data_IF_295046545028
#
_entry.id   IF_295046545028
#
_cell.length_a   1.000
_cell.length_b   1.000
_cell.length_c   1.000
_cell.angle_alpha   90.00
_cell.angle_beta   90.00
_cell.angle_gamma   90.00
#
_symmetry.space_group_name_H-M   'P 1'
#
loop_
_entity.id
_entity.type
_entity.pdbx_description
1 polymer ?
#
# COMPACT_ATOMS: atom_id res chain seq x y z
N UNK A 1 -39.27 17.73 -13.83
CA UNK A 1 -38.37 17.86 -12.58
C UNK A 1 -36.97 16.75 -12.47
N UNK A 2 -35.85 17.19 -12.98
CA UNK A 2 -34.60 16.37 -13.22
C UNK A 2 -33.98 16.79 -11.82
N UNK A 3 -34.03 16.21 -11.03
CA UNK A 3 -32.98 15.84 -9.73
C UNK A 3 -31.61 16.20 -10.65
N UNK A 4 -30.78 17.52 -9.59
CA UNK A 4 -29.39 17.35 -9.74
C UNK A 4 -29.23 17.31 -8.50
N UNK A 5 -28.89 16.13 -8.35
CA UNK A 5 -28.37 15.72 -6.83
C UNK A 5 -27.62 14.25 -7.22
N UNK A 6 -26.26 14.46 -6.76
CA UNK A 6 -25.12 12.94 -6.13
C UNK A 6 -24.62 12.84 -7.20
N UNK A 7 -23.07 12.70 -6.98
CA UNK A 7 -21.98 12.45 -8.06
C UNK A 7 -22.33 10.87 -7.36
N UNK A 8 -21.76 10.12 -8.49
CA UNK A 8 -21.86 8.73 -7.97
C UNK A 8 -21.30 8.40 -6.68
N UNK A 9 -21.87 7.86 -5.98
CA UNK A 9 -20.91 7.52 -4.07
C UNK A 9 -19.98 6.88 -4.71
N UNK A 10 -18.54 7.24 -4.74
CA UNK A 10 -17.15 6.90 -5.14
C UNK A 10 -17.41 6.38 -3.58
N UNK A 11 -17.51 5.27 -3.47
CA UNK A 11 -17.06 4.05 -2.27
C UNK A 11 -16.04 4.39 -2.77
N UNK A 12 -15.07 5.40 -2.48
CA UNK A 12 -13.87 5.79 -1.96
C UNK A 12 -13.17 4.18 -1.37
N UNK A 13 -12.74 3.25 -2.02
CA UNK A 13 -12.33 1.98 -1.07
C UNK A 13 -11.05 2.43 -0.85
N UNK A 14 -11.39 3.02 0.43
CA UNK A 14 -10.22 3.25 1.16
C UNK A 14 -8.76 1.99 1.67
N UNK A 15 -7.90 1.89 0.37
CA UNK A 15 -7.18 1.07 0.51
C UNK A 15 -6.31 1.10 1.90
N UNK A 16 -6.03 0.73 2.29
CA UNK A 16 -4.83 0.60 3.19
C UNK A 16 -3.22 0.79 2.52
N UNK A 17 -2.66 1.81 3.41
CA UNK A 17 -1.09 2.50 2.81
C UNK A 17 -0.64 1.23 3.65
N UNK A 18 0.18 0.57 2.95
CA UNK A 18 1.43 -0.25 3.53
C UNK A 18 2.51 0.36 3.15
N UNK A 19 3.55 0.45 4.26
CA UNK A 19 5.24 0.81 4.12
C UNK A 19 5.94 -0.50 3.63
N UNK A 20 6.39 -0.13 2.62
CA UNK A 20 7.59 -1.16 2.00
C UNK A 20 8.98 -0.87 2.47
N UNK A 21 9.61 -1.88 3.46
CA UNK A 21 10.90 -1.66 3.90
C UNK A 21 11.25 -3.36 3.25
N UNK A 22 12.80 -3.18 2.78
CA UNK A 22 13.39 -4.09 2.37
C UNK A 22 14.62 -4.66 2.93
N UNK A 23 14.53 -5.81 3.53
CA UNK A 23 15.54 -6.78 4.64
C UNK A 23 16.67 -7.18 3.65
N UNK A 24 17.43 -6.35 3.11
CA UNK A 24 18.86 -6.17 2.63
C UNK A 24 19.89 -6.32 3.88
N UNK A 25 21.08 -5.79 3.14
CA UNK A 25 22.28 -5.46 4.27
C UNK A 25 22.05 -4.37 5.12
N UNK A 26 21.00 -3.46 4.14
CA UNK A 26 20.82 -2.26 4.85
C UNK A 26 19.99 -1.75 5.08
N UNK A 27 19.02 -2.54 5.37
CA UNK A 27 17.62 -2.39 5.66
C UNK A 27 16.75 -1.33 5.39
N UNK A 28 16.69 -0.87 4.12
CA UNK A 28 16.11 0.17 3.37
C UNK A 28 14.37 0.19 3.32
N UNK A 29 13.78 1.31 3.84
CA UNK A 29 12.65 1.66 3.97
C UNK A 29 12.97 1.99 2.17
N UNK A 30 12.03 1.19 1.21
CA UNK A 30 11.80 1.89 -0.64
C UNK A 30 10.41 2.48 -0.50
N UNK A 31 9.52 2.72 0.34
CA UNK A 31 8.51 3.47 -0.05
C UNK A 31 6.90 3.14 0.69
N UNK A 32 5.40 3.41 -0.21
CA UNK A 32 4.83 3.26 0.45
C UNK A 32 3.98 2.82 -0.78
N UNK A 33 2.42 1.81 -0.49
CA UNK A 33 2.02 0.88 -1.71
C UNK A 33 0.47 0.55 -1.04
N UNK A 34 -1.00 0.64 -1.87
CA UNK A 34 -2.24 0.78 -1.50
C UNK A 34 -2.54 -0.60 -2.16
N UNK A 35 -2.99 -0.95 -1.04
CA UNK A 35 -3.35 -2.67 -1.35
C UNK A 35 -4.41 -3.16 -0.06
N UNK A 36 -5.56 -4.04 -0.87
CA UNK A 36 -6.81 -4.23 0.12
C UNK A 36 -6.25 -5.34 1.72
N UNK A 37 -4.79 -6.25 1.09
CA UNK A 37 -4.13 -6.53 2.23
C UNK A 37 -2.84 -7.04 1.71
N UNK A 38 -2.66 -7.29 2.65
CA UNK A 38 -0.71 -8.04 2.83
C UNK A 38 0.06 -8.87 1.78
N UNK A 39 -0.88 -9.08 1.24
CA UNK A 39 -0.23 -10.03 0.18
C UNK A 39 -0.29 -9.29 -1.35
N UNK A 40 -1.24 -8.90 -1.78
CA UNK A 40 -1.38 -8.00 -2.60
C UNK A 40 -0.09 -6.20 -2.44
N UNK A 41 -0.18 -6.02 -1.15
CA UNK A 41 1.08 -5.05 -0.78
C UNK A 41 2.44 -5.98 -1.41
N UNK A 42 2.73 -6.60 -0.78
CA UNK A 42 3.87 -7.61 -1.21
C UNK A 42 4.10 -7.50 -3.22
N UNK A 43 2.83 -7.51 -3.78
CA UNK A 43 3.05 -8.01 -5.35
C UNK A 43 3.32 -6.89 -5.32
N UNK A 44 2.36 -5.90 -5.31
CA UNK A 44 2.29 -4.08 -5.58
C UNK A 44 3.63 -3.39 -5.49
N UNK A 45 4.55 -4.04 -4.44
CA UNK A 45 5.22 -3.19 -4.27
C UNK A 45 6.47 -4.08 -4.80
N UNK A 46 6.67 -5.13 -4.83
CA UNK A 46 7.53 -5.53 -6.02
C UNK A 46 7.39 -5.49 -7.40
N UNK A 47 6.27 -5.25 -8.56
CA UNK A 47 6.58 -4.70 -9.44
C UNK A 47 7.03 -3.44 -9.43
N UNK A 48 6.27 -2.45 -8.25
CA UNK A 48 6.85 -1.09 -8.23
C UNK A 48 7.88 -1.23 -7.97
N UNK A 49 8.93 -1.39 -6.90
CA UNK A 49 10.31 -1.20 -6.90
C UNK A 49 11.13 -2.35 -7.82
N UNK A 50 10.65 -3.40 -8.95
CA UNK A 50 11.69 -4.01 -9.98
C UNK A 50 12.10 -5.00 -8.98
N UNK A 51 11.12 -5.50 -8.00
CA UNK A 51 11.94 -6.66 -7.59
C UNK A 51 11.93 -7.96 -7.67
N UNK A 52 12.33 -8.96 -7.75
CA UNK A 52 12.24 -10.33 -8.72
C UNK A 52 11.92 -11.44 -7.32
N UNK A 53 11.41 -12.00 -7.97
CA UNK A 53 10.53 -13.03 -7.25
C UNK A 53 11.21 -13.29 -6.11
N UNK A 54 12.53 -13.93 -6.59
CA UNK A 54 13.89 -14.66 -5.17
C UNK A 54 13.93 -13.91 -4.37
N UNK A 55 13.26 -12.00 -4.56
CA UNK A 55 13.88 -11.19 -3.46
C UNK A 55 12.25 -10.41 -2.39
N UNK A 56 11.95 -10.92 -2.68
CA UNK A 56 10.05 -10.89 -2.55
C UNK A 56 9.72 -11.70 -0.94
N UNK A 57 10.34 -12.34 -0.89
CA UNK A 57 10.48 -13.00 1.05
C UNK A 57 11.53 -12.34 1.73
N UNK A 58 12.10 -11.12 0.80
CA UNK A 58 13.13 -10.14 1.34
C UNK A 58 12.04 -8.53 1.85
N UNK A 59 10.94 -8.83 1.29
CA UNK A 59 10.13 -7.60 1.19
C UNK A 59 9.19 -7.27 2.95
N UNK A 60 9.14 -6.39 2.91
CA UNK A 60 8.25 -6.48 4.40
C UNK A 60 7.28 -5.21 4.57
N UNK A 61 6.15 -5.57 4.51
CA UNK A 61 4.94 -4.93 4.41
C UNK A 61 4.86 -4.58 5.71
N UNK A 62 4.61 -3.32 6.04
CA UNK A 62 4.36 -2.63 7.55
C UNK A 62 2.66 -1.82 6.88
N UNK A 63 1.44 -2.58 7.30
CA UNK A 63 0.19 -1.58 7.57
C UNK A 63 0.19 -0.11 8.05
N UNK A 64 0.33 0.85 7.36
CA UNK A 64 -0.14 2.47 8.12
C UNK A 64 -1.77 2.27 8.32
N UNK A 65 -1.75 2.07 9.72
CA UNK A 65 -3.28 2.90 10.39
C UNK A 65 -2.92 4.17 10.61
N UNK A 66 -3.67 4.96 9.29
CA UNK A 66 -3.68 6.36 9.58
C UNK A 66 -4.06 7.21 11.21
N UNK A 67 -4.62 6.59 11.61
CA UNK A 67 -4.75 6.86 12.92
C UNK A 67 -4.04 7.24 14.18
N UNK A 68 -2.71 6.93 13.87
CA UNK A 68 -1.49 7.32 14.94
C UNK A 68 0.09 8.43 13.85
N UNK A 69 -0.64 9.31 13.26
CA UNK A 69 0.22 10.91 13.13
C UNK A 69 -0.58 12.14 13.67
N UNK A 70 -0.78 12.04 14.65
CA UNK A 70 -1.50 13.25 15.44
C UNK A 70 -0.34 13.51 16.22
N UNK A 71 0.78 14.13 16.32
CA UNK A 71 1.25 15.06 17.25
C UNK A 71 0.67 16.20 17.65
#
# INVERSE_FOLDING_TARGET
MVGKDGHPGQGEVVMPRWRVDYLGKKGSHLGQVEAANEHEAIEKAAAQFNITLARQNKLVVTKIDERKSGK
#
